data_IF_792857368994
#
_entry.id   IF_792857368994
#
_cell.length_a   1.000
_cell.length_b   1.000
_cell.length_c   1.000
_cell.angle_alpha   90.00
_cell.angle_beta   90.00
_cell.angle_gamma   90.00
#
_symmetry.space_group_name_H-M   'P 1'
#
loop_
_entity.id
_entity.type
_entity.pdbx_description
1 polymer ?
#
# COMPACT_ATOMS: atom_id res chain seq x y z
N UNK A 1 18.97 -11.66 -3.47
CA UNK A 1 17.84 -11.50 -3.10
C UNK A 1 16.82 -11.32 -3.29
N UNK A 2 16.12 -11.24 -4.45
CA UNK A 2 14.88 -10.18 -4.52
C UNK A 2 14.13 -9.70 -3.90
N UNK A 3 13.93 -8.54 -2.61
CA UNK A 3 12.71 -8.55 -2.11
C UNK A 3 11.57 -8.38 -3.06
N UNK A 4 10.48 -9.36 -3.02
CA UNK A 4 9.25 -9.50 -2.90
C UNK A 4 8.12 -7.96 -2.64
N UNK A 5 7.94 -7.29 -3.47
CA UNK A 5 7.41 -6.01 -3.14
C UNK A 5 5.88 -6.20 -3.03
N UNK A 6 5.26 -5.50 -2.02
CA UNK A 6 4.08 -5.71 -1.69
C UNK A 6 3.21 -5.21 -2.57
N UNK A 7 1.75 -6.22 -2.45
CA UNK A 7 0.71 -5.88 -3.65
C UNK A 7 -0.14 -4.49 -2.39
N UNK A 8 -0.50 -3.44 -3.77
CA UNK A 8 -1.20 -2.33 -3.35
C UNK A 8 -2.57 -2.32 -4.29
N UNK A 9 -2.98 -2.34 -3.93
CA UNK A 9 -4.75 -1.48 -4.46
C UNK A 9 -4.61 -0.18 -5.22
N UNK A 10 -4.28 -0.22 -6.99
CA UNK A 10 -4.62 0.92 -7.40
C UNK A 10 -5.64 1.14 -8.75
N UNK A 11 -6.45 0.44 -8.13
CA UNK A 11 -8.06 0.92 -9.06
C UNK A 11 -8.73 -0.25 -8.19
N UNK A 12 -10.17 -0.18 -9.04
CA UNK A 12 -11.26 -0.66 -8.84
C UNK A 12 -12.26 -1.26 -10.16
N UNK A 13 -11.79 -1.86 -10.92
CA UNK A 13 -12.83 -2.39 -12.57
C UNK A 13 -14.06 -2.14 -11.88
N UNK A 14 -14.53 -2.54 -13.63
CA UNK A 14 -16.05 -2.93 -13.56
C UNK A 14 -16.24 -3.82 -13.24
N UNK A 15 -16.90 -4.77 -12.53
CA UNK A 15 -17.54 -5.96 -12.09
C UNK A 15 -16.82 -6.55 -10.63
N UNK A 16 -16.45 -5.15 -9.72
CA UNK A 16 -16.22 -5.96 -8.85
C UNK A 16 -14.70 -6.67 -8.67
N UNK A 17 -13.73 -6.10 -9.76
CA UNK A 17 -12.09 -6.57 -9.80
C UNK A 17 -11.57 -5.73 -9.30
N UNK A 18 -10.15 -5.60 -8.22
CA UNK A 18 -9.23 -5.16 -7.93
C UNK A 18 -7.88 -5.28 -8.67
N UNK A 19 -7.64 -4.11 -9.14
CA UNK A 19 -6.17 -3.76 -9.93
C UNK A 19 -5.07 -3.40 -8.87
N UNK A 20 -4.31 -4.72 -9.04
CA UNK A 20 -3.62 -4.66 -7.90
C UNK A 20 -1.91 -4.25 -8.28
N UNK A 21 -0.80 -3.47 -8.02
CA UNK A 21 0.34 -2.97 -8.80
C UNK A 21 1.18 -4.01 -7.11
N UNK A 22 2.27 -4.68 -7.53
CA UNK A 22 3.43 -4.26 -6.35
C UNK A 22 4.42 -3.50 -6.25
N UNK A 23 4.73 -2.37 -7.56
CA UNK A 23 5.71 -1.70 -7.63
C UNK A 23 4.79 0.06 -7.00
N UNK A 24 5.48 0.59 -6.27
CA UNK A 24 4.57 1.79 -5.48
C UNK A 24 5.87 2.81 -5.11
N UNK A 25 5.80 4.14 -5.81
CA UNK A 25 7.46 4.93 -5.79
C UNK A 25 6.30 6.13 -5.35
N UNK A 26 7.12 6.96 -4.10
CA UNK A 26 6.77 7.86 -3.36
C UNK A 26 7.92 9.02 -3.41
N UNK A 27 7.79 10.18 -3.51
CA UNK A 27 8.63 11.47 -3.59
C UNK A 27 8.61 11.94 -2.09
N UNK A 28 9.33 12.58 -1.29
CA UNK A 28 9.11 13.38 -0.24
C UNK A 28 9.73 14.78 -0.89
N UNK A 29 9.36 15.66 -0.41
CA UNK A 29 9.85 17.63 0.44
C UNK A 29 10.35 17.14 1.30
N UNK A 30 11.35 18.03 1.91
CA UNK A 30 11.71 18.15 3.42
C UNK A 30 12.06 19.94 3.24
N UNK A 31 11.45 20.21 3.94
CA UNK A 31 11.40 21.90 4.29
C UNK A 31 12.91 21.51 5.30
N UNK A 32 13.65 23.05 4.61
CA UNK A 32 14.92 23.68 5.29
C UNK A 32 15.00 23.71 7.19
N UNK A 33 13.83 23.56 7.65
CA UNK A 33 13.50 23.34 8.68
C UNK A 33 13.96 22.55 9.45
N UNK A 34 13.42 21.16 8.70
CA UNK A 34 13.68 19.97 9.38
C UNK A 34 14.84 19.14 10.25
N UNK A 35 14.13 18.93 10.86
CA UNK A 35 13.38 18.30 11.72
C UNK A 35 12.42 18.81 12.36
N UNK A 36 12.26 20.25 13.07
CA UNK A 36 11.62 21.19 13.56
C UNK A 36 10.28 21.45 13.14
N UNK A 37 10.12 21.04 12.35
CA UNK A 37 8.88 21.43 11.37
C UNK A 37 8.08 20.15 10.33
N UNK A 38 7.83 18.88 11.29
CA UNK A 38 7.75 18.03 10.61
C UNK A 38 6.10 17.60 9.75
N UNK A 39 5.06 18.77 9.70
CA UNK A 39 4.36 18.98 9.36
C UNK A 39 4.54 19.98 8.24
N UNK A 40 5.43 19.92 7.48
CA UNK A 40 5.74 20.49 6.31
C UNK A 40 6.52 19.32 5.71
N UNK A 41 6.81 18.24 5.40
CA UNK A 41 6.88 17.34 4.78
C UNK A 41 5.80 17.10 4.13
N UNK A 42 6.51 16.86 2.68
CA UNK A 42 5.30 16.32 1.78
C UNK A 42 5.68 15.30 1.04
N UNK A 43 4.47 14.56 1.19
CA UNK A 43 4.91 13.06 0.60
C UNK A 43 3.70 13.11 -0.92
N UNK A 44 3.82 12.52 -1.94
CA UNK A 44 3.55 12.74 -3.30
C UNK A 44 3.81 11.06 -3.50
N UNK A 45 2.88 10.58 -3.67
CA UNK A 45 2.86 9.47 -4.78
C UNK A 45 3.19 10.05 -6.03
N UNK A 46 4.38 9.01 -7.16
CA UNK A 46 4.70 8.71 -7.89
C UNK A 46 3.79 7.68 -8.79
N UNK A 47 3.33 6.63 -8.04
CA UNK A 47 2.25 5.41 -8.91
C UNK A 47 0.87 6.08 -8.31
N UNK A 48 -0.21 5.18 -9.05
CA UNK A 48 -0.95 5.32 -8.66
C UNK A 48 -1.71 4.36 -7.14
N UNK A 49 -2.20 5.16 -6.56
CA UNK A 49 -2.74 4.50 -4.97
C UNK A 49 -4.32 4.53 -5.35
N UNK A 50 -5.13 3.43 -4.69
CA UNK A 50 -6.56 3.71 -4.76
C UNK A 50 -6.56 3.67 -2.93
N UNK A 51 -6.30 4.89 -2.38
CA UNK A 51 -6.70 5.31 -0.75
C UNK A 51 -7.60 6.78 -0.65
N UNK A 52 -8.08 6.47 0.37
CA UNK A 52 -8.92 7.87 0.75
C UNK A 52 -8.24 9.15 0.93
N UNK A 53 -6.71 9.16 1.79
CA UNK A 53 -5.93 10.09 1.45
C UNK A 53 -4.82 10.41 0.92
N UNK A 54 -5.12 10.29 -0.68
CA UNK A 54 -4.66 9.75 -2.13
C UNK A 54 -5.40 10.48 -2.73
N UNK A 55 -5.88 11.74 -3.22
CA UNK A 55 -6.59 11.93 -4.60
C UNK A 55 -6.19 11.48 -6.03
N UNK A 56 -4.70 11.71 -6.08
CA UNK A 56 -4.32 11.87 -7.53
C UNK A 56 -3.19 11.66 -7.36
N UNK A 57 -2.27 10.52 -8.31
CA UNK A 57 -0.69 10.88 -9.07
C UNK A 57 0.13 12.37 -8.75
N UNK A 58 1.04 12.37 -7.99
CA UNK A 58 1.51 13.74 -7.99
C UNK A 58 0.84 14.62 -7.05
N UNK A 59 -0.18 14.48 -6.62
CA UNK A 59 -0.64 15.04 -5.49
C UNK A 59 -0.48 14.86 -3.87
N UNK A 60 -0.58 16.31 -3.00
CA UNK A 60 0.00 15.85 -1.73
C UNK A 60 -0.51 14.82 -0.91
N UNK A 61 -0.15 14.03 -0.29
CA UNK A 61 -1.11 12.55 0.61
C UNK A 61 -1.30 13.44 1.79
N UNK A 62 -2.39 13.49 1.92
CA UNK A 62 -2.77 13.54 3.59
C UNK A 62 -2.32 12.90 4.54
N UNK A 63 -1.28 13.12 4.73
CA UNK A 63 -0.43 12.57 6.05
C UNK A 63 -0.05 12.90 7.38
N UNK A 64 -0.33 13.18 8.34
CA UNK A 64 0.31 13.58 9.34
C UNK A 64 1.27 12.99 9.99
N UNK A 65 2.83 13.63 9.97
CA UNK A 65 4.09 13.21 9.56
C UNK A 65 4.17 13.42 11.37
N UNK A 66 4.32 12.67 12.66
CA UNK A 66 4.61 12.54 13.45
C UNK A 66 6.00 12.07 13.84
N UNK A 67 6.95 12.28 13.18
CA UNK A 67 8.26 11.73 14.06
C UNK A 67 9.40 12.35 12.52
N UNK A 68 10.25 11.55 13.12
CA UNK A 68 11.37 11.52 11.96
C UNK A 68 10.94 10.62 10.41
N UNK A 69 11.89 10.90 9.16
CA UNK A 69 11.52 10.72 8.03
C UNK A 69 11.48 8.67 7.93
N UNK A 70 11.94 8.55 8.91
CA UNK A 70 12.41 6.79 9.08
C UNK A 70 10.75 6.43 9.23
N UNK A 71 10.04 7.18 10.34
CA UNK A 71 8.51 6.56 10.43
C UNK A 71 7.88 6.63 9.33
N UNK A 72 7.80 8.14 8.94
CA UNK A 72 7.41 7.90 7.14
C UNK A 72 7.30 6.85 6.27
N UNK A 73 8.81 6.50 6.28
CA UNK A 73 8.54 5.38 5.41
C UNK A 73 8.27 4.23 5.72
N UNK A 74 7.80 3.93 7.21
CA UNK A 74 7.02 2.62 7.77
C UNK A 74 5.69 3.15 7.28
N UNK A 75 4.81 4.28 7.62
CA UNK A 75 3.39 4.49 7.60
C UNK A 75 3.12 4.54 6.35
N UNK A 76 4.08 5.16 5.10
CA UNK A 76 3.90 4.84 3.65
C UNK A 76 3.77 2.97 3.65
N UNK A 77 3.84 1.95 3.85
CA UNK A 77 4.55 1.14 3.77
C UNK A 77 3.19 0.78 4.47
N UNK A 78 2.45 0.74 5.48
CA UNK A 78 0.98 0.34 6.22
C UNK A 78 0.15 1.04 5.37
N UNK A 79 -0.01 2.10 4.79
CA UNK A 79 -0.65 2.60 3.98
C UNK A 79 -0.99 2.19 2.67
N UNK A 80 0.05 1.90 2.01
CA UNK A 80 0.35 0.73 0.59
C UNK A 80 -0.28 -0.79 0.99
N UNK A 81 -0.09 -1.29 2.01
CA UNK A 81 -0.65 -2.29 2.38
C UNK A 81 -2.56 -2.14 2.98
N UNK A 82 -2.97 -1.08 3.16
CA UNK A 82 -4.46 -0.77 3.02
C UNK A 82 -4.72 -1.60 4.64
N UNK A 83 -3.42 -0.76 5.83
CA UNK A 83 -4.06 -1.52 7.53
C UNK A 83 -5.11 -0.88 7.72
N UNK A 84 -6.13 -1.66 7.90
CA UNK A 84 -7.24 -0.76 8.71
C UNK A 84 -7.16 0.13 9.53
N UNK A 85 -6.15 0.42 10.58
CA UNK A 85 -6.10 1.13 11.06
C UNK A 85 -5.43 2.74 10.57
N UNK A 86 -4.83 1.78 9.03
CA UNK A 86 -4.50 3.71 8.21
C UNK A 86 -5.43 4.27 7.96
N UNK A 87 -6.64 3.43 7.41
CA UNK A 87 -7.33 3.93 6.31
C UNK A 87 -8.64 4.80 7.26
N UNK A 88 -8.77 4.28 8.51
CA UNK A 88 -9.93 4.52 9.51
C UNK A 88 -10.92 5.31 8.86
N UNK A 89 -12.44 4.17 8.72
CA UNK A 89 -13.32 4.72 8.09
C UNK A 89 -14.33 5.75 9.25
N UNK A 90 -14.64 6.21 8.99
CA UNK A 90 -15.47 7.42 10.44
C UNK A 90 -16.60 6.02 10.73
N UNK A 91 -17.13 5.13 10.14
CA UNK A 91 -18.04 4.09 10.52
C UNK A 91 -17.66 3.51 11.45
N UNK A 92 -16.37 2.73 11.73
CA UNK A 92 -15.57 2.31 12.19
C UNK A 92 -14.77 2.88 13.63
N UNK A 93 -14.47 4.32 13.31
CA UNK A 93 -13.61 4.95 14.47
C UNK A 93 -14.28 6.50 14.48
N UNK A 94 -14.37 6.43 16.00
CA UNK A 94 -15.46 7.53 16.19
C UNK A 94 -15.03 9.09 16.04
N UNK A 95 -13.59 9.19 15.95
CA UNK A 95 -12.70 10.38 15.82
C UNK A 95 -12.10 10.74 14.18
N UNK A 96 -12.76 9.58 13.51
CA UNK A 96 -11.87 9.82 11.86
C UNK A 96 -12.49 10.69 11.07
N UNK A 97 -11.66 10.75 10.41
CA UNK A 97 -12.24 12.07 8.88
C UNK A 97 -12.78 11.15 7.48
N UNK A 98 -13.29 11.75 6.44
CA UNK A 98 -12.80 11.27 5.43
C UNK A 98 -12.46 10.93 4.36
N UNK A 99 -10.87 11.35 4.62
CA UNK A 99 -10.22 11.69 4.11
C UNK A 99 -9.95 12.51 2.86
N UNK A 100 -9.00 12.65 1.65
CA UNK A 100 -9.43 13.44 0.99
C UNK A 100 -10.51 13.23 -0.33
N UNK A 101 -10.61 11.92 -0.56
CA UNK A 101 -11.35 11.39 -1.38
C UNK A 101 -12.45 10.57 -0.73
N UNK A 102 -13.97 11.05 -0.71
CA UNK A 102 -14.80 10.51 -0.19
C UNK A 102 -15.40 9.65 -1.11
N UNK A 103 -15.05 9.12 -2.06
CA UNK A 103 -15.74 7.88 -2.46
C UNK A 103 -15.28 6.84 -2.66
N UNK A 104 -13.90 6.85 -2.41
CA UNK A 104 -12.56 6.33 -1.88
C UNK A 104 -13.22 5.55 -0.76
N UNK A 105 -13.53 5.96 0.63
CA UNK A 105 -13.80 6.19 1.46
C UNK A 105 -14.97 5.34 1.77
N UNK A 106 -16.11 5.79 0.90
CA UNK A 106 -17.52 4.90 1.24
C UNK A 106 -17.21 3.65 0.30
N UNK A 107 -16.26 3.41 -0.60
CA UNK A 107 -16.45 1.86 -0.78
C UNK A 107 -15.17 0.95 0.25
N UNK A 108 -14.34 1.33 1.05
CA UNK A 108 -13.70 0.86 1.67
C UNK A 108 -14.53 0.50 3.20
N UNK A 109 -15.44 1.25 3.28
CA UNK A 109 -16.75 1.30 4.11
C UNK A 109 -17.70 0.16 3.78
N UNK A 110 -18.08 0.17 2.33
CA UNK A 110 -18.78 -0.61 2.02
C UNK A 110 -18.07 -2.32 1.92
N UNK A 111 -17.01 -2.46 1.36
CA UNK A 111 -16.48 -3.63 1.59
C UNK A 111 -15.62 -3.93 2.91
N UNK A 112 -15.00 -3.45 3.85
CA UNK A 112 -14.76 -3.44 4.61
C UNK A 112 -13.51 -3.51 4.98
N UNK A 113 -12.48 -2.64 5.29
CA UNK A 113 -11.04 -2.15 5.18
C UNK A 113 -10.40 -3.57 5.47
N UNK A 114 -10.98 -4.66 6.71
CA UNK A 114 -9.66 -5.37 7.16
C UNK A 114 -9.93 -6.73 6.00
N UNK A 115 -11.58 -7.18 5.04
CA UNK A 115 -11.12 -8.11 4.50
C UNK A 115 -9.96 -7.32 2.94
N UNK A 116 -10.30 -6.73 2.68
CA UNK A 116 -9.57 -5.87 1.79
C UNK A 116 -7.91 -6.43 2.11
N UNK A 117 -7.32 -5.53 3.28
CA UNK A 117 -6.16 -5.96 3.74
C UNK A 117 -6.02 -7.87 3.64
N UNK A 118 -6.89 -8.45 4.48
CA UNK A 118 -6.70 -10.03 4.38
C UNK A 118 -6.18 -10.75 2.82
N UNK A 119 -7.21 -10.01 2.04
CA UNK A 119 -7.03 -9.99 0.87
C UNK A 119 -5.74 -9.71 -0.03
N UNK A 120 -5.13 -8.32 -0.28
CA UNK A 120 -3.83 -8.07 -0.05
C UNK A 120 -2.53 -8.82 -0.13
N UNK A 121 -2.45 -9.62 1.79
CA UNK A 121 -2.07 -10.04 1.77
C UNK A 121 -1.92 -11.64 1.39
N UNK A 122 -3.08 -11.93 1.09
CA UNK A 122 -3.28 -13.55 0.20
C UNK A 122 -2.52 -13.26 -1.26
N UNK A 123 -2.91 -12.50 -1.76
CA UNK A 123 -1.96 -12.03 -2.81
C UNK A 123 -0.55 -12.28 -3.10
N UNK A 124 -0.16 -11.51 -1.81
CA UNK A 124 1.23 -11.69 -1.29
C UNK A 124 2.05 -12.54 -0.98
N UNK A 125 1.14 -13.58 -0.52
CA UNK A 125 1.43 -15.36 -0.28
C UNK A 125 1.33 -15.91 -1.09
N UNK A 126 0.71 -15.64 -1.79
CA UNK A 126 0.64 -16.41 -3.36
C UNK A 126 1.91 -16.25 -4.46
N UNK A 127 1.97 -15.18 -4.36
CA UNK A 127 3.05 -14.46 -5.11
C UNK A 127 4.56 -15.12 -4.56
N UNK A 128 4.62 -14.95 -3.19
CA UNK A 128 5.57 -16.02 -2.64
C UNK A 128 5.53 -17.45 -2.54
N UNK A 129 4.60 -18.18 -2.96
CA UNK A 129 4.85 -19.55 -3.03
C UNK A 129 5.06 -19.93 -4.22
N UNK A 130 4.67 -19.25 -5.63
CA UNK A 130 4.92 -19.57 -6.65
C UNK A 130 6.00 -19.56 -7.32
N UNK A 131 7.17 -18.56 -6.64
CA UNK A 131 8.56 -18.56 -6.54
C UNK A 131 9.41 -19.36 -6.10
N UNK A 132 8.76 -20.30 -5.22
CA UNK A 132 9.10 -21.33 -4.16
C UNK A 132 8.95 -22.84 -5.53
N UNK A 133 8.14 -23.09 -6.02
CA UNK A 133 7.63 -24.05 -7.25
C UNK A 133 8.15 -23.56 -7.98
N UNK A 134 8.99 -22.72 -8.53
CA UNK A 134 10.04 -22.98 -9.82
C UNK A 134 10.90 -23.73 -9.53
N UNK A 135 11.54 -25.25 -10.04
CA UNK A 135 12.62 -25.75 -9.83
C UNK A 135 13.07 -25.41 -10.84
N UNK A 136 14.43 -25.13 -9.96
CA UNK A 136 15.69 -25.08 -10.77
C UNK A 136 15.51 -26.70 -11.86
N UNK A 137 15.93 -26.17 -13.02
CA UNK A 137 15.76 -27.33 -14.42
C UNK A 137 16.43 -28.38 -14.04
N UNK A 138 15.65 -29.73 -13.81
CA UNK A 138 15.78 -30.94 -13.94
C UNK A 138 17.13 -31.56 -14.36
N UNK A 139 18.33 -31.41 -13.50
CA UNK A 139 19.64 -32.23 -14.37
C UNK A 139 19.24 -33.58 -13.85
N UNK A 140 19.13 -34.31 -14.86
CA UNK A 140 19.50 -35.41 -16.04
C UNK A 140 19.81 -36.18 -14.90
N UNK A 141 19.08 -37.77 -15.99
CA UNK A 141 19.01 -39.36 -15.34
C UNK A 141 20.62 -39.74 -14.98
N UNK A 142 20.81 -40.15 -14.17
CA UNK A 142 22.29 -40.71 -14.95
C UNK A 142 21.89 -42.06 -13.91
N UNK A 143 21.97 -43.41 -14.76
CA UNK A 143 21.94 -44.27 -14.09
C UNK A 143 23.62 -44.86 -13.83
N UNK A 144 24.07 -45.20 -12.92
CA UNK A 144 25.31 -45.97 -12.65
C UNK A 144 24.78 -47.51 -12.15
N UNK A 145 25.69 -48.24 -12.46
CA UNK A 145 25.56 -49.75 -13.26
C UNK A 145 25.09 -50.45 -11.69
#
# INVERSE_FOLDING_TARGET
>A
MKSTDLPGLVGVGNENTLELSCQHCFRFSLPREYPQNLGKIQIIPETPLFHPRITAVGTKACYTVNGEVDRVLIDIIYNVLLRPETVRPPSMFKDADWGLDSRKMRWYIQYGPEKIYQHLKQEWHKKQQSKTLLPSTPKKKIKIL
#
